data_IF_307478760833
#
_entry.id   IF_307478760833
#
_cell.length_a   1.000
_cell.length_b   1.000
_cell.length_c   1.000
_cell.angle_alpha   90.00
_cell.angle_beta   90.00
_cell.angle_gamma   90.00
#
_symmetry.space_group_name_H-M   'P 1'
#
loop_
_entity.id
_entity.type
_entity.pdbx_description
1 polymer ?
#
# COMPACT_ATOMS: atom_id res chain seq x y z
N UNK A 1 -2.09 -31.80 11.45
CA UNK A 1 -2.55 -30.74 13.07
C UNK A 1 -3.62 -29.79 12.18
N UNK A 2 -4.37 -30.28 12.41
CA UNK A 2 -5.67 -29.79 11.96
C UNK A 2 -5.88 -28.34 12.69
N UNK A 3 -5.55 -27.53 12.18
CA UNK A 3 -5.65 -26.10 12.78
C UNK A 3 -7.27 -25.92 12.47
N UNK A 4 -7.66 -25.57 13.90
CA UNK A 4 -9.12 -25.29 14.63
C UNK A 4 -9.48 -23.99 13.79
N UNK A 5 -10.34 -24.12 12.80
CA UNK A 5 -10.90 -23.44 11.81
C UNK A 5 -11.75 -22.15 12.89
N UNK A 6 -11.03 -21.32 13.37
CA UNK A 6 -11.68 -19.91 13.76
C UNK A 6 -13.11 -19.94 13.37
N UNK A 7 -14.32 -19.47 13.82
CA UNK A 7 -15.57 -18.97 13.16
C UNK A 7 -15.36 -17.67 12.43
N UNK A 8 -16.24 -17.81 11.60
CA UNK A 8 -16.11 -16.23 10.64
C UNK A 8 -16.26 -14.62 12.05
N UNK A 9 -15.33 -13.93 12.06
CA UNK A 9 -15.68 -12.93 12.16
C UNK A 9 -16.95 -12.13 11.63
N UNK A 10 -17.90 -12.00 12.47
CA UNK A 10 -19.00 -11.34 11.56
C UNK A 10 -18.42 -9.56 11.95
N UNK A 11 -18.95 -8.47 10.79
CA UNK A 11 -18.50 -7.69 10.90
C UNK A 11 -19.22 -6.81 9.57
N UNK A 12 -18.72 -5.61 9.39
CA UNK A 12 -19.44 -5.02 8.25
C UNK A 12 -19.23 -5.61 6.97
N UNK A 13 -19.97 -5.81 6.16
CA UNK A 13 -19.92 -6.87 4.65
C UNK A 13 -20.10 -5.67 3.87
N UNK A 14 -18.89 -5.04 2.78
CA UNK A 14 -19.30 -4.59 1.95
C UNK A 14 -20.07 -5.16 0.55
N UNK A 15 -20.17 -4.21 -0.14
CA UNK A 15 -21.39 -4.77 -1.84
C UNK A 15 -20.18 -5.69 -2.35
N UNK A 16 -20.45 -6.86 -2.65
CA UNK A 16 -19.78 -8.10 -3.40
C UNK A 16 -20.77 -7.83 -4.53
N UNK A 17 -19.95 -8.53 -5.62
CA UNK A 17 -18.32 -8.34 -6.05
C UNK A 17 -17.84 -7.39 -6.18
N UNK A 18 -16.59 -7.67 -5.61
CA UNK A 18 -15.69 -6.34 -6.03
C UNK A 18 -15.46 -6.56 -7.50
N UNK A 19 -15.78 -5.15 -8.12
CA UNK A 19 -15.60 -4.90 -9.65
C UNK A 19 -14.48 -4.66 -10.12
N UNK A 20 -13.72 -5.36 -11.26
CA UNK A 20 -12.73 -4.87 -11.66
C UNK A 20 -13.29 -3.72 -12.55
N UNK A 21 -11.98 -2.53 -12.62
CA UNK A 21 -12.29 -1.16 -13.07
C UNK A 21 -12.53 -1.22 -14.20
N UNK A 22 -13.45 -0.31 -14.55
CA UNK A 22 -14.40 0.09 -15.90
C UNK A 22 -12.77 0.20 -17.38
N UNK A 23 -11.61 0.55 -16.60
CA UNK A 23 -10.60 0.62 -17.44
C UNK A 23 -10.36 -0.75 -18.48
N UNK A 24 -10.93 -1.98 -17.77
CA UNK A 24 -10.56 -3.44 -18.31
C UNK A 24 -11.93 -3.79 -19.09
N UNK A 25 -12.51 -2.60 -19.04
CA UNK A 25 -14.37 -3.07 -19.43
C UNK A 25 -14.41 -3.52 -21.17
N UNK A 26 -15.00 -4.67 -21.45
CA UNK A 26 -15.75 -4.56 -22.86
C UNK A 26 -16.85 -4.84 -22.95
N UNK A 27 -17.52 -4.13 -24.13
CA UNK A 27 -17.09 -3.33 -24.67
C UNK A 27 -16.28 -1.68 -24.09
N UNK A 28 -15.49 -1.35 -24.39
CA UNK A 28 -14.44 0.04 -23.71
C UNK A 28 -15.88 1.39 -23.00
N UNK A 29 -15.21 1.55 -22.07
CA UNK A 29 -16.27 2.88 -21.78
C UNK A 29 -15.27 3.89 -21.22
N UNK A 30 -14.91 4.56 -22.06
CA UNK A 30 -13.83 5.45 -21.92
C UNK A 30 -14.48 6.79 -20.38
N UNK A 31 -15.64 6.92 -21.06
CA UNK A 31 -16.38 8.17 -19.94
C UNK A 31 -16.52 7.61 -18.25
N UNK A 32 -16.77 6.44 -18.13
CA UNK A 32 -16.64 5.60 -16.94
C UNK A 32 -14.97 5.54 -16.45
N UNK A 33 -14.39 5.15 -17.36
CA UNK A 33 -12.94 5.02 -17.28
C UNK A 33 -12.39 6.09 -16.01
N UNK A 34 -12.25 7.54 -17.21
CA UNK A 34 -11.56 8.38 -16.69
C UNK A 34 -12.55 9.01 -15.15
N UNK A 35 -13.83 8.89 -15.31
CA UNK A 35 -14.78 8.98 -13.65
C UNK A 35 -13.86 8.42 -12.74
N UNK A 36 -13.60 6.81 -13.19
CA UNK A 36 -13.04 6.07 -12.37
C UNK A 36 -11.64 6.40 -11.76
N UNK A 37 -11.02 7.06 -12.51
CA UNK A 37 -9.62 7.32 -12.21
C UNK A 37 -9.47 8.92 -11.85
N UNK A 38 -10.27 9.60 -11.77
CA UNK A 38 -10.76 10.66 -11.33
C UNK A 38 -10.99 10.92 -9.80
N UNK A 39 -12.14 9.95 -9.26
CA UNK A 39 -12.96 9.53 -8.81
C UNK A 39 -12.79 8.31 -7.56
N UNK A 40 -12.30 7.39 -8.47
CA UNK A 40 -12.42 6.04 -7.51
C UNK A 40 -10.76 5.82 -7.56
N UNK A 41 -9.74 6.43 -8.03
CA UNK A 41 -8.52 5.65 -7.72
C UNK A 41 -7.83 7.32 -6.79
N UNK A 42 -7.94 8.84 -7.56
CA UNK A 42 -7.32 9.57 -7.22
C UNK A 42 -7.99 10.49 -6.36
N UNK A 43 -9.48 10.63 -6.10
CA UNK A 43 -10.23 11.35 -4.67
C UNK A 43 -10.45 10.56 -3.80
N UNK A 44 -9.62 10.77 -2.40
CA UNK A 44 -9.05 12.10 -2.28
C UNK A 44 -7.45 11.83 -2.32
N UNK A 45 -7.19 10.36 -1.85
CA UNK A 45 -5.94 10.09 -1.49
C UNK A 45 -4.72 10.09 -2.20
N UNK A 46 -4.90 9.78 -3.98
CA UNK A 46 -4.43 10.20 -4.81
C UNK A 46 -3.78 11.53 -5.02
N UNK A 47 -4.68 12.70 -4.99
CA UNK A 47 -4.57 13.54 -5.13
C UNK A 47 -3.94 14.40 -3.72
N UNK A 48 -4.14 13.83 -2.68
CA UNK A 48 -3.09 13.73 -1.29
C UNK A 48 -1.74 13.63 -1.65
N UNK A 49 -1.83 12.44 -2.20
CA UNK A 49 -0.06 12.24 -2.45
C UNK A 49 0.87 13.04 -3.42
N UNK A 50 -0.02 13.31 -4.77
CA UNK A 50 0.94 14.36 -5.37
C UNK A 50 0.97 15.48 -4.65
N UNK A 51 0.25 16.43 -4.29
CA UNK A 51 -0.13 17.97 -3.37
C UNK A 51 1.30 17.41 -2.65
N UNK A 52 1.48 16.39 -1.74
CA UNK A 52 2.36 16.32 -0.84
C UNK A 52 3.62 15.79 -1.66
N UNK A 53 3.96 15.38 -2.77
CA UNK A 53 5.18 15.42 -3.45
C UNK A 53 5.45 16.49 -4.28
N UNK A 54 4.24 17.23 -4.54
CA UNK A 54 4.66 18.86 -4.69
C UNK A 54 5.31 19.88 -3.77
N UNK A 55 5.06 19.71 -2.85
CA UNK A 55 4.86 20.50 -1.87
C UNK A 55 6.69 19.80 -1.25
N UNK A 56 6.42 18.72 -0.81
CA UNK A 56 7.92 18.14 -0.58
C UNK A 56 9.19 18.68 -1.27
N UNK A 57 8.89 18.00 -2.67
CA UNK A 57 9.83 18.49 -3.78
C UNK A 57 10.27 19.52 -3.62
N UNK A 58 9.59 20.79 -3.56
CA UNK A 58 9.69 22.39 -3.67
C UNK A 58 10.53 23.05 -2.25
N UNK A 59 9.99 22.41 -1.03
CA UNK A 59 10.22 23.07 0.35
C UNK A 59 10.91 21.96 0.90
N UNK A 60 10.72 20.45 0.96
CA UNK A 60 11.01 19.44 2.21
C UNK A 60 12.28 18.68 1.27
N UNK A 61 13.01 18.99 0.06
CA UNK A 61 13.71 18.04 -0.55
C UNK A 61 14.80 18.95 -0.61
N UNK A 62 16.32 18.23 0.14
CA UNK A 62 17.44 19.01 -1.02
C UNK A 62 17.62 19.71 -1.81
N UNK A 63 18.72 20.90 -1.88
CA UNK A 63 19.12 20.85 -3.56
C UNK A 63 19.65 19.89 -4.25
N UNK A 64 19.54 19.85 -5.11
CA UNK A 64 20.56 18.99 -6.52
C UNK A 64 21.62 18.52 -6.06
N UNK A 65 22.46 20.38 -6.35
CA UNK A 65 24.28 20.16 -5.40
C UNK A 65 24.05 19.30 -4.15
N UNK A 66 23.70 19.76 -3.09
CA UNK A 66 23.71 19.03 -1.96
C UNK A 66 23.40 17.30 -2.17
N UNK A 67 22.46 16.73 -3.44
CA UNK A 67 22.60 15.80 -3.70
C UNK A 67 23.02 14.63 -4.32
N UNK A 68 24.09 15.62 -4.76
CA UNK A 68 25.46 15.04 -5.61
C UNK A 68 26.19 14.39 -5.24
N UNK A 69 26.08 14.51 -3.63
CA UNK A 69 27.19 13.54 -2.74
C UNK A 69 26.24 12.99 -1.82
N UNK A 70 26.36 11.61 -1.54
CA UNK A 70 26.09 10.81 -0.46
C UNK A 70 26.25 11.49 1.06
N UNK A 71 25.45 12.04 1.52
CA UNK A 71 25.65 12.39 3.14
C UNK A 71 24.60 11.86 3.99
N UNK A 72 24.76 11.34 5.15
CA UNK A 72 23.61 11.09 6.31
C UNK A 72 22.77 12.33 6.83
N UNK A 73 23.16 13.58 6.58
CA UNK A 73 22.26 14.36 7.12
C UNK A 73 21.60 14.74 6.55
N UNK A 74 21.39 15.21 4.72
CA UNK A 74 20.53 15.12 3.83
C UNK A 74 19.48 14.03 3.65
N UNK A 75 20.13 12.75 3.80
CA UNK A 75 19.36 11.09 3.74
C UNK A 75 18.38 11.21 5.08
N UNK A 76 19.01 11.86 6.43
CA UNK A 76 18.20 12.01 7.77
C UNK A 76 16.51 12.66 7.56
N UNK A 77 16.96 14.00 6.31
CA UNK A 77 16.23 15.13 6.99
C UNK A 77 14.96 14.46 5.57
N UNK A 78 15.62 13.52 4.85
CA UNK A 78 14.51 12.78 3.98
C UNK A 78 13.81 11.95 4.83
N UNK A 79 14.35 10.78 5.65
CA UNK A 79 13.79 10.10 7.09
C UNK A 79 12.98 10.93 7.27
N UNK A 80 13.17 12.07 8.14
CA UNK A 80 12.46 12.67 9.24
C UNK A 80 11.02 13.12 8.69
N UNK A 81 11.55 14.09 7.41
CA UNK A 81 10.20 14.14 6.84
C UNK A 81 9.25 12.98 6.59
N UNK A 82 9.64 11.62 6.02
CA UNK A 82 8.80 10.74 5.85
C UNK A 82 8.10 10.37 7.00
N UNK A 83 9.34 9.97 8.03
CA UNK A 83 8.89 9.70 9.49
C UNK A 83 7.49 10.19 9.98
N UNK A 84 7.59 11.94 9.90
CA UNK A 84 6.71 12.69 9.95
C UNK A 84 5.18 12.43 9.34
N UNK A 85 5.38 12.79 7.81
CA UNK A 85 4.07 12.17 7.07
C UNK A 85 3.75 11.07 7.41
N UNK A 86 4.36 9.76 7.83
CA UNK A 86 3.76 8.53 7.74
C UNK A 86 2.96 9.03 9.15
N UNK A 87 3.83 9.35 10.29
CA UNK A 87 3.07 9.56 11.64
C UNK A 87 1.45 9.87 11.89
N UNK A 88 2.03 11.59 11.16
CA UNK A 88 0.69 12.55 10.83
C UNK A 88 -0.46 11.84 10.39
N UNK A 89 -0.35 10.96 9.22
CA UNK A 89 -1.28 9.98 8.81
C UNK A 89 -1.69 9.06 9.37
N UNK A 90 -0.96 7.82 9.19
CA UNK A 90 -1.28 6.96 10.30
C UNK A 90 -1.73 6.68 11.99
N UNK A 91 -1.22 8.07 12.18
CA UNK A 91 -1.79 8.30 13.74
C UNK A 91 -2.80 8.85 13.65
N UNK A 92 -3.28 10.16 12.92
CA UNK A 92 -4.64 10.45 12.45
C UNK A 92 -5.99 9.34 12.54
N UNK A 93 -5.67 8.36 11.58
CA UNK A 93 -6.30 7.72 11.05
C UNK A 93 -6.34 6.56 12.65
N UNK A 94 -5.62 6.16 13.21
CA UNK A 94 -5.08 5.04 13.87
C UNK A 94 -6.25 6.29 15.57
N UNK A 95 -5.60 7.51 15.80
CA UNK A 95 -6.59 8.12 16.75
C UNK A 95 -7.88 8.54 16.22
N UNK A 96 -8.57 8.53 15.43
CA UNK A 96 -9.62 8.64 15.02
C UNK A 96 -10.38 7.20 15.13
N UNK A 97 -10.26 6.40 14.46
CA UNK A 97 -10.67 5.14 14.31
C UNK A 97 -10.73 3.91 15.26
N UNK A 98 -9.69 4.02 15.92
CA UNK A 98 -9.60 3.09 17.19
C UNK A 98 -9.04 3.79 18.58
N UNK A 99 -9.07 5.17 19.20
CA UNK A 99 -8.77 5.58 20.31
C UNK A 99 -9.68 6.46 20.66
N UNK A 100 -10.24 7.55 19.48
CA UNK A 100 -11.88 8.19 19.74
C UNK A 100 -12.93 7.32 19.11
N UNK A 101 -13.03 6.43 18.35
CA UNK A 101 -13.90 5.13 17.90
C UNK A 101 -14.99 6.19 17.37
N UNK A 102 -14.79 7.29 16.52
CA UNK A 102 -15.51 8.30 16.39
C UNK A 102 -16.34 8.29 15.48
N UNK A 103 -16.57 6.86 14.88
CA UNK A 103 -17.76 5.96 13.88
C UNK A 103 -17.93 4.78 14.96
N UNK A 104 -17.51 4.53 15.53
CA UNK A 104 -17.73 3.47 16.32
C UNK A 104 -17.60 2.06 15.80
N UNK A 105 -18.51 1.16 15.36
CA UNK A 105 -17.85 -0.15 14.04
C UNK A 105 -18.40 0.14 13.23
N UNK A 106 -18.86 1.22 12.67
CA UNK A 106 -19.60 1.26 11.26
C UNK A 106 -18.04 0.97 10.26
N UNK A 107 -18.99 0.65 9.34
CA UNK A 107 -17.78 0.45 8.35
C UNK A 107 -16.65 -0.78 8.67
N UNK A 108 -16.28 -1.30 9.50
CA UNK A 108 -15.13 -2.18 10.23
C UNK A 108 -15.72 -3.40 9.80
N UNK A 109 -14.54 -3.82 9.52
CA UNK A 109 -14.67 -5.52 8.48
C UNK A 109 -14.74 -6.23 9.29
N UNK A 110 -14.14 -5.91 10.77
CA UNK A 110 -13.90 -7.34 11.83
C UNK A 110 -14.63 -6.32 13.25
N UNK A 111 -15.02 -7.28 13.53
CA UNK A 111 -15.56 -6.78 15.09
C UNK A 111 -14.71 -6.39 16.39
N UNK A 112 -13.74 -7.44 16.32
CA UNK A 112 -12.61 -7.21 17.04
C UNK A 112 -11.64 -5.98 17.04
N UNK A 113 -11.42 -5.48 17.56
CA UNK A 113 -10.36 -4.37 18.19
C UNK A 113 -8.99 -4.93 17.91
N UNK A 114 -7.91 -4.71 18.16
CA UNK A 114 -6.66 -4.52 17.97
C UNK A 114 -5.94 -5.30 19.23
N UNK A 115 -4.93 -6.14 18.81
CA UNK A 115 -4.61 -6.78 20.60
C UNK A 115 -3.60 -5.98 21.26
N UNK A 116 -3.90 -5.62 22.53
CA UNK A 116 -3.05 -5.27 23.17
C UNK A 116 -2.01 -6.27 24.29
N UNK A 117 -2.45 -7.50 23.93
CA UNK A 117 -1.99 -8.46 25.23
C UNK A 117 -1.77 -10.14 24.21
N UNK A 118 -0.95 -10.04 23.27
CA UNK A 118 -0.76 -11.31 22.67
C UNK A 118 0.93 -11.36 22.53
N UNK A 119 1.35 -12.56 22.73
CA UNK A 119 2.73 -12.77 22.74
C UNK A 119 2.90 -12.77 21.07
N UNK A 120 2.57 -12.56 19.89
CA UNK A 120 2.98 -13.19 18.31
C UNK A 120 3.42 -11.32 18.51
N UNK A 121 3.37 -10.23 18.78
CA UNK A 121 3.88 -8.91 18.73
C UNK A 121 4.61 -8.11 19.62
N UNK A 122 5.73 -7.98 19.20
CA UNK A 122 6.76 -6.86 20.31
C UNK A 122 6.13 -6.41 21.32
N UNK A 123 6.37 -6.14 22.38
CA UNK A 123 5.98 -5.73 23.59
C UNK A 123 4.47 -6.04 24.32
N UNK A 124 3.86 -7.59 23.68
CA UNK A 124 2.61 -8.21 23.68
C UNK A 124 1.53 -7.25 22.84
N UNK A 125 2.05 -6.44 22.21
CA UNK A 125 0.99 -5.16 21.61
C UNK A 125 1.01 -5.01 20.29
N UNK A 126 0.44 -4.86 19.59
CA UNK A 126 -0.02 -4.91 18.22
C UNK A 126 0.66 -3.44 17.72
N UNK A 127 -0.24 -2.59 18.13
CA UNK A 127 -0.28 -0.77 18.32
C UNK A 127 1.56 -0.53 17.70
N UNK A 128 2.13 -1.08 18.91
CA UNK A 128 3.23 -0.75 19.19
C UNK A 128 4.70 -1.83 18.82
N UNK A 129 4.07 -2.74 18.30
CA UNK A 129 4.93 -3.48 17.01
C UNK A 129 4.74 -2.99 15.85
N UNK A 130 3.88 -2.63 15.65
CA UNK A 130 2.94 -1.69 14.17
C UNK A 130 3.74 -0.53 13.87
N UNK A 131 3.70 0.05 15.23
CA UNK A 131 4.73 1.32 15.11
C UNK A 131 5.97 1.30 14.64
N UNK A 132 6.71 0.33 15.52
CA UNK A 132 8.15 -0.03 15.24
C UNK A 132 8.47 -0.02 14.11
N UNK A 133 8.00 -1.28 13.53
CA UNK A 133 8.17 -1.72 11.96
C UNK A 133 8.71 -1.03 11.25
N UNK A 134 7.71 -0.02 11.38
CA UNK A 134 6.64 1.11 10.23
C UNK A 134 7.84 1.86 10.17
N UNK A 135 8.49 2.37 11.26
CA UNK A 135 9.48 3.72 11.69
C UNK A 135 10.86 3.28 11.42
N UNK A 136 10.83 2.27 12.47
CA UNK A 136 12.48 2.03 12.88
C UNK A 136 12.96 1.25 11.42
N UNK A 137 12.05 -0.02 10.05
CA UNK A 137 12.56 -0.40 9.29
C UNK A 137 11.75 0.48 8.09
N UNK A 138 10.49 0.64 8.17
CA UNK A 138 9.20 0.97 7.03
C UNK A 138 10.28 2.49 6.14
N UNK A 139 10.25 2.96 7.46
CA UNK A 139 10.79 4.54 6.87
C UNK A 139 12.10 4.51 6.30
N UNK A 140 13.04 3.75 7.35
CA UNK A 140 14.57 3.66 6.73
C UNK A 140 14.62 3.24 5.64
N UNK A 141 13.99 2.10 5.21
CA UNK A 141 14.27 1.54 3.66
C UNK A 141 13.54 1.93 2.89
N UNK A 142 12.32 3.02 3.25
CA UNK A 142 11.76 4.06 1.85
C UNK A 142 12.65 4.93 1.77
N UNK A 143 13.39 5.61 2.74
CA UNK A 143 13.95 6.56 2.90
C UNK A 143 15.33 6.37 2.23
N UNK A 144 15.78 5.91 2.21
CA UNK A 144 17.43 4.83 1.46
C UNK A 144 16.76 5.07 0.22
N UNK A 145 16.01 4.15 -0.01
CA UNK A 145 15.76 3.71 -1.63
C UNK A 145 15.52 5.30 -2.35
N UNK A 146 14.43 6.09 -1.43
CA UNK A 146 14.59 7.67 -2.03
C UNK A 146 15.68 8.41 -2.49
N UNK A 147 16.28 8.32 -1.35
CA UNK A 147 17.76 8.73 -1.05
C UNK A 147 18.97 8.72 -2.16
N UNK A 148 18.82 7.02 -2.53
CA UNK A 148 19.78 6.33 -3.26
C UNK A 148 19.49 6.97 -4.36
N UNK A 149 17.93 6.99 -5.05
CA UNK A 149 17.45 7.29 -6.58
C UNK A 149 17.43 8.95 -6.32
N UNK A 150 17.12 9.58 -5.53
CA UNK A 150 17.73 11.40 -5.98
C UNK A 150 19.02 11.60 -5.95
N UNK A 151 20.57 10.93 -5.17
CA UNK A 151 21.37 11.22 -5.44
C UNK A 151 21.72 10.05 -6.85
N UNK A 152 21.02 9.31 -7.68
CA UNK A 152 21.62 9.18 -8.93
C UNK A 152 21.36 10.04 -9.58
N UNK A 153 20.09 10.45 -9.29
CA UNK A 153 19.32 11.69 -10.00
C UNK A 153 20.40 12.96 -10.17
N UNK A 154 20.53 13.52 -9.10
CA UNK A 154 21.18 14.63 -9.07
C UNK A 154 22.81 14.54 -9.55
N UNK A 155 23.40 13.57 -9.38
CA UNK A 155 25.19 13.52 -10.07
C UNK A 155 25.10 12.65 -11.59
N UNK A 156 23.63 12.62 -12.01
CA UNK A 156 23.71 12.54 -13.59
C UNK A 156 24.20 11.07 -13.69
N UNK A 157 23.88 10.03 -12.69
CA UNK A 157 23.87 8.61 -12.73
C UNK A 157 22.59 7.82 -13.57
N UNK A 158 21.19 8.19 -14.09
CA UNK A 158 20.17 7.52 -14.63
C UNK A 158 19.81 8.67 -15.16
N UNK A 159 18.96 8.45 -16.04
CA UNK A 159 18.30 9.25 -16.88
C UNK A 159 17.02 9.80 -16.59
N UNK A 160 17.13 11.26 -17.27
CA UNK A 160 16.14 12.34 -16.36
C UNK A 160 15.69 13.06 -17.45
N UNK A 161 14.18 13.75 -17.69
CA UNK A 161 13.60 14.83 -18.20
C UNK A 161 12.99 15.36 -17.39
N UNK A 162 13.06 16.99 -17.48
CA UNK A 162 12.40 18.22 -17.33
C UNK A 162 11.02 18.73 -17.95
N UNK A 163 10.28 19.38 -16.96
CA UNK A 163 9.11 19.65 -17.53
C UNK A 163 8.76 20.64 -18.65
N UNK A 164 10.22 21.05 -19.25
CA UNK A 164 10.17 21.96 -20.10
C UNK A 164 10.52 21.07 -21.29
N UNK A 165 11.11 19.75 -21.14
CA UNK A 165 11.39 19.05 -22.45
C UNK A 165 10.01 18.14 -22.52
N UNK A 166 8.97 17.89 -21.54
CA UNK A 166 8.12 16.80 -21.33
C UNK A 166 7.20 16.65 -20.56
N UNK A 167 5.99 17.70 -20.72
CA UNK A 167 5.43 18.17 -19.96
C UNK A 167 4.64 17.30 -19.83
N UNK A 168 3.78 17.01 -20.96
CA UNK A 168 2.51 15.95 -21.00
C UNK A 168 2.84 14.40 -20.49
N UNK A 169 4.04 13.64 -20.76
CA UNK A 169 5.15 12.47 -20.60
C UNK A 169 4.88 12.57 -18.50
N UNK A 170 5.47 13.37 -17.92
CA UNK A 170 5.52 13.56 -16.60
C UNK A 170 4.04 13.58 -16.05
N UNK A 171 3.19 14.57 -16.91
CA UNK A 171 1.93 14.37 -16.20
C UNK A 171 1.04 12.76 -16.53
N UNK A 172 1.49 11.95 -17.56
CA UNK A 172 1.16 10.30 -17.41
C UNK A 172 2.05 9.72 -16.71
N UNK A 173 3.28 10.01 -16.33
CA UNK A 173 4.27 9.52 -15.23
C UNK A 173 3.44 9.45 -13.42
N UNK A 174 3.15 10.97 -13.51
CA UNK A 174 2.68 11.34 -12.01
C UNK A 174 1.37 10.90 -11.92
N UNK A 175 0.44 11.05 -13.21
CA UNK A 175 -1.66 10.52 -13.39
C UNK A 175 -1.32 9.16 -13.37
N UNK A 176 -0.40 8.18 -13.90
CA UNK A 176 -0.68 7.13 -14.18
C UNK A 176 0.54 5.87 -14.13
N UNK A 177 1.71 6.49 -14.49
CA UNK A 177 2.55 5.78 -14.07
C UNK A 177 3.01 5.03 -12.97
N UNK A 178 3.31 5.89 -11.79
CA UNK A 178 3.38 5.78 -10.69
C UNK A 178 2.21 4.43 -10.39
N UNK A 179 1.06 5.01 -10.15
CA UNK A 179 -0.07 3.68 -9.68
C UNK A 179 0.13 2.40 -10.21
N UNK A 180 0.08 2.59 -11.92
CA UNK A 180 0.24 1.12 -12.63
C UNK A 180 1.58 0.08 -12.37
N UNK A 181 2.60 1.11 -12.27
CA UNK A 181 3.87 0.64 -11.98
C UNK A 181 4.01 -0.08 -10.52
N UNK A 182 3.50 0.84 -9.74
CA UNK A 182 3.27 0.30 -8.23
C UNK A 182 2.65 -1.18 -7.86
N UNK A 183 1.24 -1.06 -8.76
CA UNK A 183 0.26 -2.28 -8.19
C UNK A 183 1.56 -3.40 -9.17
N UNK A 184 1.19 -3.26 -10.07
CA UNK A 184 1.97 -4.47 -10.64
C UNK A 184 3.26 -5.11 -10.14
N UNK A 185 4.09 -3.78 -9.63
CA UNK A 185 5.45 -4.70 -9.05
C UNK A 185 4.94 -4.96 -7.60
N UNK A 186 3.94 -4.48 -7.14
CA UNK A 186 3.41 -4.96 -6.10
C UNK A 186 3.02 -6.71 -6.17
N UNK A 187 2.13 -6.59 -6.77
CA UNK A 187 1.81 -7.88 -7.24
C UNK A 187 2.62 -9.02 -7.38
N UNK A 188 4.10 -8.46 -8.37
CA UNK A 188 5.44 -9.45 -8.29
C UNK A 188 5.77 -9.76 -7.16
N UNK A 189 6.24 -8.70 -6.21
CA UNK A 189 7.04 -8.86 -5.07
C UNK A 189 6.04 -9.69 -3.94
N UNK A 190 5.18 -9.34 -4.30
CA UNK A 190 3.92 -10.33 -3.02
C UNK A 190 4.10 -11.42 -2.78
N UNK A 191 3.46 -11.70 -4.39
CA UNK A 191 3.59 -13.30 -4.52
C UNK A 191 4.88 -13.87 -4.67
N UNK A 192 5.48 -13.54 -4.82
CA UNK A 192 6.98 -13.87 -4.38
C UNK A 192 7.17 -13.85 -2.98
N UNK A 193 6.67 -13.37 -2.12
CA UNK A 193 6.66 -12.89 -0.64
C UNK A 193 5.71 -14.12 -0.09
N UNK A 194 4.84 -14.80 -0.87
CA UNK A 194 4.48 -15.45 -0.30
C UNK A 194 5.08 -17.27 -1.16
N UNK A 195 5.85 -16.91 -1.38
CA UNK A 195 6.62 -18.20 -1.19
C UNK A 195 7.53 -18.95 -0.44
N UNK A 196 7.15 -20.17 0.16
CA UNK A 196 7.28 -20.77 1.35
C UNK A 196 8.72 -20.09 2.44
N UNK A 197 9.61 -20.55 1.55
CA UNK A 197 11.22 -19.93 2.30
C UNK A 197 10.74 -18.11 2.47
N UNK A 198 10.48 -17.08 1.82
CA UNK A 198 10.49 -15.79 1.63
C UNK A 198 9.29 -15.60 2.67
N UNK A 199 8.21 -16.43 2.69
CA UNK A 199 6.85 -16.54 3.62
C UNK A 199 7.89 -16.48 4.71
N UNK A 200 8.24 -17.65 5.29
CA UNK A 200 8.90 -18.09 6.59
C UNK A 200 10.30 -16.88 6.78
N UNK A 201 11.05 -16.03 6.19
CA UNK A 201 11.68 -15.26 6.75
C UNK A 201 10.76 -14.22 7.02
N UNK A 202 10.32 -13.57 6.40
CA UNK A 202 10.13 -12.48 6.14
C UNK A 202 8.49 -11.79 6.05
N UNK A 203 7.47 -11.99 5.30
CA UNK A 203 6.61 -11.99 5.38
C UNK A 203 5.32 -12.18 6.00
N UNK A 204 6.10 -13.39 7.35
CA UNK A 204 5.04 -14.21 8.50
C UNK A 204 4.35 -12.71 9.26
N UNK A 205 5.73 -12.24 9.60
CA UNK A 205 5.76 -11.35 10.43
C UNK A 205 4.32 -10.15 10.10
N UNK A 206 4.34 -9.57 8.91
CA UNK A 206 2.89 -8.87 8.52
C UNK A 206 2.19 -9.90 8.10
N UNK A 207 1.66 -11.11 8.33
CA UNK A 207 0.30 -11.62 8.26
C UNK A 207 0.04 -11.85 9.65
N UNK A 208 1.25 -11.71 10.77
CA UNK A 208 0.76 -11.24 12.32
C UNK A 208 -0.43 -10.50 11.98
N UNK A 209 -0.92 -9.82 11.20
CA UNK A 209 -1.95 -8.55 11.42
C UNK A 209 -3.27 -9.08 10.54
N UNK A 210 -3.88 -10.19 11.00
CA UNK A 210 -4.95 -10.79 10.72
C UNK A 210 -6.21 -9.84 10.54
N UNK A 211 -6.12 -9.14 11.82
CA UNK A 211 -6.73 -7.60 12.22
C UNK A 211 -6.20 -6.67 11.88
N UNK A 212 -6.51 -6.11 10.21
CA UNK A 212 -5.13 -4.68 10.36
C UNK A 212 -5.78 -3.24 10.75
N UNK A 213 -4.70 -2.50 10.76
CA UNK A 213 -5.11 -1.13 11.29
C UNK A 213 -4.11 -0.56 10.73
N UNK A 214 -4.14 0.93 10.58
CA UNK A 214 -3.32 1.97 9.88
C UNK A 214 -2.00 1.67 10.27
N UNK A 215 -1.29 1.57 11.47
CA UNK A 215 -0.05 1.06 11.20
C UNK A 215 0.49 -0.36 10.60
N UNK A 216 -0.68 -1.25 10.76
CA UNK A 216 0.07 -2.59 10.19
C UNK A 216 0.62 -2.77 8.54
N UNK A 217 0.04 -1.50 7.68
CA UNK A 217 0.40 -1.20 6.08
C UNK A 217 1.82 -1.76 5.46
N UNK A 218 2.55 -0.75 6.51
CA UNK A 218 3.99 -1.21 6.05
C UNK A 218 4.71 -1.65 7.50
N UNK A 219 4.25 -2.37 8.16
CA UNK A 219 4.76 -3.06 9.65
C UNK A 219 5.29 -4.68 9.17
N UNK A 220 6.29 -4.01 7.97
CA UNK A 220 6.88 -5.39 7.38
C UNK A 220 8.33 -5.90 8.23
N UNK A 221 9.01 -7.20 7.99
CA UNK A 221 10.63 -7.49 8.37
C UNK A 221 11.45 -6.89 7.32
N UNK A 222 12.46 -6.65 7.50
CA UNK A 222 13.83 -5.66 7.00
C UNK A 222 14.12 -6.13 5.93
N UNK A 223 13.94 -7.65 5.31
CA UNK A 223 14.10 -8.10 4.37
C UNK A 223 13.09 -7.87 3.15
N UNK A 224 11.78 -7.62 3.78
CA UNK A 224 10.48 -7.59 3.24
C UNK A 224 10.55 -5.93 2.51
N UNK A 225 10.74 -4.85 3.29
CA UNK A 225 11.04 -3.67 3.08
C UNK A 225 11.98 -3.18 1.78
N UNK A 226 13.25 -4.21 2.20
CA UNK A 226 14.21 -4.50 0.67
C UNK A 226 13.63 -4.92 -0.46
N UNK A 227 12.73 -6.01 -0.32
CA UNK A 227 12.22 -6.14 -1.67
C UNK A 227 10.93 -5.14 -2.15
N UNK A 228 10.08 -4.68 -1.23
CA UNK A 228 9.23 -3.70 -1.12
C UNK A 228 9.52 -2.38 -2.27
N UNK A 229 10.83 -1.62 -1.21
CA UNK A 229 10.67 -0.68 -2.18
C UNK A 229 11.85 -0.66 -3.30
N UNK A 230 12.00 -2.04 -3.31
CA UNK A 230 12.61 -2.45 -5.38
C UNK A 230 11.69 -1.51 -6.68
N UNK A 231 10.04 -0.57 -6.12
CA UNK A 231 9.40 -0.21 -6.47
C UNK A 231 10.39 0.83 -7.33
N UNK A 232 11.66 1.59 -6.59
CA UNK A 232 12.09 2.57 -7.29
C UNK A 232 13.26 2.73 -8.39
N UNK A 233 13.66 1.20 -8.38
CA UNK A 233 14.64 0.80 -9.24
C UNK A 233 14.00 1.10 -11.04
N UNK A 234 12.87 0.73 -11.01
CA UNK A 234 12.15 1.32 -12.39
C UNK A 234 12.91 3.02 -13.00
N UNK A 235 12.60 3.39 -11.78
CA UNK A 235 13.12 5.02 -12.27
C UNK A 235 14.37 5.46 -12.59
N UNK A 236 15.22 4.68 -12.62
CA UNK A 236 16.94 4.25 -12.69
C UNK A 236 17.32 3.99 -14.44
N UNK A 237 15.85 3.63 -15.11
CA UNK A 237 15.68 3.33 -16.53
C UNK A 237 14.66 3.87 -16.99
N UNK A 238 13.73 4.36 -16.53
CA UNK A 238 12.32 5.16 -17.15
C UNK A 238 12.76 6.89 -16.77
N UNK A 239 13.21 7.49 -17.43
CA UNK A 239 13.36 8.81 -17.29
C UNK A 239 12.25 9.82 -16.62
N UNK A 240 12.61 10.45 -15.26
CA UNK A 240 11.45 11.26 -14.55
C UNK A 240 11.95 12.25 -13.86
N UNK A 241 10.86 12.94 -13.69
CA UNK A 241 11.47 14.08 -12.87
C UNK A 241 10.89 13.49 -11.12
N UNK A 242 12.11 14.37 -10.30
CA UNK A 242 11.97 13.80 -8.51
C UNK A 242 10.88 13.85 -8.45
N UNK A 243 9.85 14.57 -9.00
CA UNK A 243 8.20 14.81 -8.24
C UNK A 243 7.95 13.72 -7.97
N UNK A 244 8.13 12.72 -9.34
CA UNK A 244 7.89 11.33 -9.86
C UNK A 244 8.25 10.41 -8.77
N UNK A 245 9.62 10.24 -8.37
CA UNK A 245 10.22 9.51 -7.57
C UNK A 245 9.83 9.65 -5.94
N UNK A 246 9.42 10.80 -5.30
CA UNK A 246 8.83 11.79 -4.62
C UNK A 246 7.28 10.75 -4.20
N UNK A 247 6.64 11.21 -5.40
CA UNK A 247 5.03 10.84 -5.16
C UNK A 247 4.89 8.95 -5.31
N UNK A 248 5.79 8.58 -5.99
CA UNK A 248 6.41 6.78 -5.88
C UNK A 248 6.20 6.37 -4.04
N UNK A 249 7.65 6.99 -3.55
CA UNK A 249 7.48 6.99 -2.23
C UNK A 249 6.26 7.29 -1.60
N UNK A 250 5.57 8.05 -1.55
CA UNK A 250 4.20 8.29 -0.78
C UNK A 250 3.22 7.37 -1.24
N UNK A 251 3.35 6.96 -2.38
CA UNK A 251 1.78 6.25 -2.87
C UNK A 251 2.55 4.63 -1.90
N UNK A 252 3.91 4.14 -2.03
CA UNK A 252 4.09 3.07 -1.57
C UNK A 252 4.50 3.37 -0.04
N UNK A 253 4.71 4.18 0.44
CA UNK A 253 4.88 4.19 2.14
C UNK A 253 3.59 4.85 2.57
N UNK A 254 2.60 5.83 2.41
CA UNK A 254 1.36 6.46 3.08
C UNK A 254 0.04 5.78 2.64
N UNK A 255 0.25 5.21 1.17
CA UNK A 255 -1.25 4.41 1.19
C UNK A 255 -1.62 3.19 1.46
N UNK A 256 -0.45 2.76 2.22
CA UNK A 256 -1.19 1.60 2.89
C UNK A 256 -1.44 1.71 4.50
N UNK A 257 -1.56 2.39 4.97
CA UNK A 257 -2.18 3.50 6.03
C UNK A 257 -3.75 3.19 5.68
N UNK A 258 -3.96 3.19 4.76
CA UNK A 258 -5.63 3.41 4.58
C UNK A 258 -6.15 2.24 3.91
N UNK A 259 -5.73 1.53 3.26
CA UNK A 259 -6.22 0.00 2.90
C UNK A 259 -5.81 -0.70 3.89
N UNK A 260 -5.06 -0.44 5.00
CA UNK A 260 -5.33 -1.35 6.12
C UNK A 260 -5.80 -0.58 6.95
N UNK A 261 -6.57 0.33 7.40
CA UNK A 261 -7.18 0.90 8.03
C UNK A 261 -7.79 0.48 9.21
N UNK A 262 -8.57 -0.99 8.39
CA UNK A 262 -9.50 -1.94 9.19
C UNK A 262 -11.15 -1.77 8.55
N UNK A 263 -11.46 -0.43 8.36
CA UNK A 263 -12.35 0.42 8.14
C UNK A 263 -12.88 0.30 6.41
N UNK A 264 -13.92 -0.04 5.80
CA UNK A 264 -13.79 0.41 3.93
C UNK A 264 -14.35 2.49 4.08
N UNK A 265 -14.41 2.09 5.03
CA UNK A 265 -15.20 3.99 5.06
C UNK A 265 -14.34 5.15 6.10
N UNK A 266 -13.77 6.17 6.17
CA UNK A 266 -13.95 7.01 7.24
C UNK A 266 -15.40 7.98 6.78
N UNK A 267 -15.88 8.33 8.27
CA UNK A 267 -17.19 8.96 8.38
C UNK A 267 -16.88 10.39 8.56
N UNK A 268 -17.40 11.29 7.83
CA UNK A 268 -16.91 13.16 8.07
C UNK A 268 -18.07 13.78 8.05
N UNK A 269 -18.33 13.97 9.36
CA UNK A 269 -19.56 14.92 9.84
C UNK A 269 -20.66 14.67 9.52
N UNK A 270 -21.05 12.86 10.11
CA UNK A 270 -21.94 11.96 9.59
C UNK A 270 -22.15 12.08 8.33
N UNK A 271 -21.89 12.77 7.37
CA UNK A 271 -22.24 12.91 5.91
C UNK A 271 -21.46 12.45 5.03
N UNK A 272 -20.43 12.43 5.32
CA UNK A 272 -19.44 12.63 3.95
C UNK A 272 -18.66 11.23 4.31
N UNK A 273 -18.58 10.32 3.66
CA UNK A 273 -17.58 9.02 3.33
C UNK A 273 -16.71 9.18 2.10
N UNK A 274 -15.01 8.88 2.98
CA UNK A 274 -14.41 8.64 2.21
C UNK A 274 -13.70 7.26 2.01
N UNK A 275 -13.42 6.62 1.29
CA UNK A 275 -13.11 5.15 1.02
C UNK A 275 -11.72 5.04 2.15
N UNK A 276 -11.32 4.09 2.51
CA UNK A 276 -10.18 4.18 3.22
C UNK A 276 -9.49 3.04 2.82
N UNK A 277 -10.47 1.60 3.68
CA UNK A 277 -9.86 0.09 3.86
C UNK A 277 -10.08 -0.83 2.73
N UNK A 278 -9.71 -1.70 2.27
CA UNK A 278 -9.65 -2.30 1.17
C UNK A 278 -9.87 -3.75 0.91
N UNK A 279 -11.14 -4.26 1.05
CA UNK A 279 -11.98 -5.70 0.50
C UNK A 279 -10.96 -6.89 0.52
N UNK A 280 -10.57 -5.77 -1.14
CA UNK A 280 -10.11 -7.15 -1.74
C UNK A 280 -9.04 -7.90 -0.99
N UNK A 281 -7.72 -6.68 -0.36
CA UNK A 281 -6.67 -6.89 0.41
C UNK A 281 -7.18 -7.85 1.89
N UNK A 282 -8.34 -7.35 2.27
CA UNK A 282 -8.73 -7.53 3.53
C UNK A 282 -9.30 -9.55 3.20
N UNK A 283 -9.36 -9.69 2.28
CA UNK A 283 -9.76 -11.02 1.95
C UNK A 283 -8.35 -12.07 1.54
N UNK A 284 -7.52 -11.00 1.07
CA UNK A 284 -5.92 -12.00 1.09
C UNK A 284 -5.50 -11.82 2.68
N UNK A 285 -5.47 -11.09 3.24
CA UNK A 285 -5.22 -11.05 4.55
C UNK A 285 -5.25 -12.61 5.46
N UNK A 286 -7.38 -12.61 4.86
CA UNK A 286 -8.39 -13.58 5.38
C UNK A 286 -7.22 -15.38 4.79
N UNK A 287 -7.37 -15.27 3.75
CA UNK A 287 -7.40 -16.65 3.06
C UNK A 287 -6.46 -17.00 2.32
N UNK A 288 -4.83 -15.97 2.29
CA UNK A 288 -3.33 -15.49 1.76
C UNK A 288 -3.28 -16.26 0.62
N UNK A 289 -3.64 -17.03 -0.12
CA UNK A 289 -3.69 -17.82 -1.47
C UNK A 289 -4.60 -16.89 -2.50
N UNK A 290 -4.81 -15.26 -2.44
CA UNK A 290 -5.70 -14.90 -3.44
C UNK A 290 -5.35 -13.34 -3.20
N UNK A 291 -5.68 -12.36 -4.29
CA UNK A 291 -5.54 -11.26 -4.16
C UNK A 291 -4.34 -10.60 -3.86
N UNK A 292 -3.38 -11.35 -4.58
CA UNK A 292 -1.82 -10.54 -4.49
C UNK A 292 -1.38 -9.43 -4.86
N UNK A 293 -2.14 -8.81 -5.67
CA UNK A 293 -2.25 -7.77 -6.39
C UNK A 293 -3.01 -6.55 -5.90
N UNK A 294 -3.51 -5.00 -6.22
CA UNK A 294 -4.33 -3.73 -5.88
C UNK A 294 -5.19 -4.35 -6.74
N UNK A 295 -6.52 -3.59 -7.00
CA UNK A 295 -8.02 -3.66 -7.95
C UNK A 295 -7.58 -2.81 -9.33
N UNK A 296 -6.40 -1.66 -9.00
CA UNK A 296 -6.29 -0.85 -10.34
C UNK A 296 -5.29 -1.79 -11.36
N UNK A 297 -4.53 -2.46 -11.10
CA UNK A 297 -3.97 -3.92 -11.74
C UNK A 297 -4.69 -5.31 -11.81
N UNK A 298 -6.22 -5.69 -12.66
CA UNK A 298 -6.41 -6.97 -11.74
C UNK A 298 -5.45 -8.08 -12.10
N UNK A 299 -4.09 -8.33 -12.03
CA UNK A 299 -2.99 -9.34 -12.43
C UNK A 299 -3.83 -10.32 -11.99
N UNK A 300 -4.18 -10.72 -10.78
CA UNK A 300 -4.57 -11.89 -10.08
C UNK A 300 -6.50 -12.07 -10.91
N UNK A 301 -6.67 -11.71 -11.45
CA UNK A 301 -8.09 -12.42 -12.40
C UNK A 301 -7.52 -13.01 -14.25
N UNK A 302 -5.96 -12.51 -14.31
CA UNK A 302 -5.60 -13.23 -14.92
C UNK A 302 -4.46 -14.94 -14.49
N UNK A 303 -4.05 -14.56 -13.99
CA UNK A 303 -3.23 -15.40 -13.16
C UNK A 303 -4.43 -16.06 -12.40
N UNK A 304 -5.85 -16.35 -11.95
CA UNK A 304 -6.82 -17.06 -11.70
C UNK A 304 -6.77 -16.95 -10.23
N UNK A 305 -6.31 -16.17 -9.44
CA UNK A 305 -6.50 -15.72 -7.81
C UNK A 305 -7.03 -14.97 -7.47
N UNK A 306 -8.05 -14.32 -8.30
CA UNK A 306 -9.03 -13.08 -7.76
C UNK A 306 -10.46 -14.03 -7.46
N UNK A 307 -10.24 -13.50 -5.75
CA UNK A 307 -11.44 -13.27 -5.06
C UNK A 307 -12.44 -12.24 -4.65
N UNK A 308 -13.47 -12.14 -5.34
CA UNK A 308 -14.48 -10.77 -5.26
C UNK A 308 -15.31 -10.79 -4.00
N UNK A 309 -15.47 -11.78 -2.91
CA UNK A 309 -16.22 -11.67 -2.06
C UNK A 309 -17.03 -12.69 -1.99
N UNK A 310 -17.67 -13.12 -3.59
CA UNK A 310 -18.54 -13.96 -3.18
C UNK A 310 -18.37 -15.78 -2.90
N UNK A 311 -19.88 -16.23 -2.85
CA UNK A 311 -19.88 -17.65 -2.44
C UNK A 311 -18.70 -18.28 -3.86
N UNK A 312 -19.27 -18.09 -5.22
CA UNK A 312 -18.29 -18.82 -6.09
C UNK A 312 -17.66 -18.32 -5.68
N UNK A 313 -16.36 -17.30 -5.70
CA UNK A 313 -15.13 -17.39 -5.41
C UNK A 313 -14.25 -18.04 -4.29
N UNK A 314 -15.50 -18.28 -2.96
CA UNK A 314 -15.18 -18.70 -2.12
C UNK A 314 -15.02 -20.66 -2.51
N UNK A 315 -15.71 -20.98 -3.05
CA UNK A 315 -16.21 -22.62 -3.83
C UNK A 315 -15.30 -22.50 -4.55
N UNK A 316 -14.68 -21.84 -5.17
CA UNK A 316 -13.31 -22.15 -6.06
C UNK A 316 -12.28 -22.20 -5.75
N UNK A 317 -11.93 -21.13 -4.55
CA UNK A 317 -10.83 -21.45 -3.44
C UNK A 317 -11.00 -22.68 -2.60
N UNK A 318 -11.85 -23.33 -2.02
CA UNK A 318 -12.20 -24.52 -1.72
C UNK A 318 -11.85 -25.80 -2.29
N UNK A 319 -12.14 -25.91 -3.87
CA UNK A 319 -12.00 -26.60 -4.70
C UNK A 319 -10.28 -26.93 -4.94
N UNK A 320 -9.78 -25.39 -4.99
CA UNK A 320 -8.46 -25.37 -5.68
C UNK A 320 -7.58 -26.15 -4.02
N UNK A 321 -7.81 -25.97 -3.15
CA UNK A 321 -7.26 -26.22 -1.89
C UNK A 321 -7.03 -27.77 -1.71
N UNK A 322 -8.55 -28.31 -1.86
CA UNK A 322 -9.02 -30.07 -1.94
C UNK A 322 -7.67 -30.21 -2.75
N UNK A 323 -7.67 -29.83 -4.31
CA UNK A 323 -6.64 -30.55 -5.44
C UNK A 323 -5.59 -30.54 -4.44
N UNK A 324 -4.72 -29.75 -4.39
CA UNK A 324 -3.09 -29.57 -4.03
C UNK A 324 -3.20 -30.29 -2.60
N UNK A 325 -3.84 -30.50 -2.32
CA UNK A 325 -3.93 -32.09 -0.69
C UNK A 325 -3.65 -32.98 -1.48
N UNK A 326 -4.50 -33.72 -2.86
CA UNK A 326 -4.45 -34.67 -3.01
C UNK A 326 -2.97 -35.11 -3.93
N UNK A 327 -2.33 -34.10 -4.32
CA UNK A 327 -0.40 -34.14 -5.03
C UNK A 327 0.24 -33.85 -3.67
#
# INVERSE_FOLDING_TARGET
>A
MAGTMRKPENGYQPSVPIRKPPLYAWPPRPLKAIRWLLFGLYFPWGFLFIGLGIVSWNFLTPSSETMETLDFWWMGVIWLRNALLLSALAGALHWWLYIRRAQGQDFKFTERWLTTSSRKFLWKNQVRDNIFWCLASGVTFWSLFESLTLWAWASNRIPSVTWSESPIYLVAMISVGVIFWSTIHFWIVHRALHWKPLYQLAHDRHHRNVNVGPWSGISFHPIEHIIYFTVFLIWWIVPVHPIVIIVSGFYNGLSPAFSHSGFDYIVVRNKWKLSTGDLYHQLHHRYFEVNYGNTPTPLDAVFGTWHDGTQEAQERLRHRRRSSQKD
#
